data_IF_501009337632
#
_entry.id   IF_501009337632
#
_cell.length_a   1.000
_cell.length_b   1.000
_cell.length_c   1.000
_cell.angle_alpha   90.00
_cell.angle_beta   90.00
_cell.angle_gamma   90.00
#
_symmetry.space_group_name_H-M   'P 1'
#
loop_
_entity.id
_entity.type
_entity.pdbx_description
1 polymer ?
#
# COMPACT_ATOMS: atom_id res chain seq x y z
N UNK A 1 11.26 8.41 -24.55
CA UNK A 1 11.57 7.97 -23.31
C UNK A 1 11.16 7.95 -22.09
N UNK A 2 10.78 6.52 -21.67
CA UNK A 2 10.45 6.63 -20.79
C UNK A 2 10.05 5.09 -20.29
N UNK A 3 10.57 4.45 -19.35
CA UNK A 3 10.33 3.00 -18.71
C UNK A 3 9.67 2.93 -17.63
N UNK A 4 7.73 3.28 -17.81
CA UNK A 4 7.04 3.52 -16.76
C UNK A 4 6.69 2.20 -16.00
N UNK A 5 7.89 1.93 -15.50
CA UNK A 5 8.26 0.76 -14.06
C UNK A 5 8.07 1.11 -12.91
N UNK A 6 7.05 1.21 -12.13
CA UNK A 6 7.08 0.90 -10.84
C UNK A 6 8.62 0.31 -10.04
N UNK A 7 9.67 0.64 -9.68
CA UNK A 7 10.46 0.26 -9.02
C UNK A 7 10.29 -0.13 -7.50
N UNK A 8 10.02 -1.14 -6.43
CA UNK A 8 10.23 -1.30 -5.43
C UNK A 8 11.37 -1.73 -4.81
N UNK A 9 12.01 -0.76 -4.32
CA UNK A 9 13.40 -1.08 -3.62
C UNK A 9 13.40 -1.44 -2.06
N UNK A 10 13.11 -1.84 -1.42
CA UNK A 10 13.72 -1.80 0.45
C UNK A 10 14.41 -2.47 0.48
N UNK A 11 15.42 -2.27 1.15
CA UNK A 11 16.59 -2.69 1.77
C UNK A 11 16.62 -2.63 3.54
N UNK A 12 15.86 -2.52 4.17
CA UNK A 12 15.29 -2.95 5.63
C UNK A 12 15.05 -3.92 6.01
N UNK A 13 15.77 -4.01 7.24
CA UNK A 13 14.95 -5.52 8.09
C UNK A 13 13.94 -5.32 8.35
N UNK A 14 13.07 -4.28 7.94
CA UNK A 14 11.38 -4.84 8.25
C UNK A 14 10.59 -4.16 7.15
N UNK A 15 10.71 -4.90 6.02
CA UNK A 15 9.14 -3.88 4.53
C UNK A 15 7.98 -3.47 5.38
N UNK A 16 7.82 -1.98 5.43
CA UNK A 16 6.94 -1.77 6.02
C UNK A 16 5.61 -1.43 5.03
N UNK A 17 5.93 -2.08 3.57
CA UNK A 17 4.94 -2.06 2.64
C UNK A 17 5.27 -0.33 1.94
N UNK A 18 4.46 -0.30 0.58
CA UNK A 18 4.63 0.76 -0.11
C UNK A 18 3.56 1.05 -1.14
N UNK A 19 3.19 2.30 -1.37
CA UNK A 19 1.97 2.63 -2.41
C UNK A 19 2.52 3.76 -3.16
N UNK A 20 2.16 3.68 -4.77
CA UNK A 20 2.57 4.52 -5.93
C UNK A 20 1.44 5.09 -6.73
N UNK A 21 1.50 6.13 -7.25
CA UNK A 21 0.24 6.39 -7.80
C UNK A 21 1.12 6.72 -9.51
N UNK A 22 0.40 5.74 -10.51
CA UNK A 22 0.41 5.68 -12.04
C UNK A 22 -0.88 6.06 -12.69
N UNK A 23 -0.64 6.43 -13.68
CA UNK A 23 -1.50 7.07 -14.46
C UNK A 23 -2.98 6.50 -14.91
N UNK A 24 -3.09 5.27 -14.18
CA UNK A 24 -4.26 3.96 -14.20
C UNK A 24 -4.56 4.06 -12.98
N UNK A 25 -3.80 4.21 -11.37
CA UNK A 25 -4.64 4.55 -10.34
C UNK A 25 -3.28 4.09 -9.40
N UNK A 26 -4.13 3.98 -8.24
CA UNK A 26 -2.71 3.63 -7.12
C UNK A 26 -2.57 2.23 -7.12
N UNK A 27 -1.47 1.70 -7.01
CA UNK A 27 -0.43 0.24 -6.45
C UNK A 27 0.00 -0.03 -5.18
N UNK A 28 -0.13 -0.81 -4.50
CA UNK A 28 0.16 -0.34 -3.09
C UNK A 28 0.80 -2.12 -2.80
N UNK A 29 1.86 -1.93 -2.19
CA UNK A 29 2.43 -3.28 -1.79
C UNK A 29 2.29 -3.28 -0.66
N UNK A 30 1.62 -4.72 -0.28
CA UNK A 30 1.13 -4.54 1.54
C UNK A 30 1.48 -5.59 2.10
N UNK A 31 1.92 -5.72 3.14
CA UNK A 31 2.59 -6.67 3.81
C UNK A 31 1.52 -7.51 4.50
N UNK A 32 1.74 -8.91 4.37
CA UNK A 32 0.74 -9.82 5.15
C UNK A 32 0.24 -9.70 6.83
N UNK A 33 1.83 -8.95 7.30
CA UNK A 33 1.46 -8.71 8.58
C UNK A 33 0.70 -7.40 9.11
N UNK A 34 0.10 -6.64 7.88
CA UNK A 34 -0.86 -5.64 8.19
C UNK A 34 -1.94 -6.06 8.66
N UNK A 35 -2.46 -7.43 8.34
CA UNK A 35 -3.98 -8.35 9.24
C UNK A 35 -4.07 -8.14 11.11
N UNK A 36 -2.78 -8.32 11.39
CA UNK A 36 -2.29 -8.47 12.78
C UNK A 36 -1.89 -7.80 13.48
N UNK A 37 -1.32 -6.58 12.67
CA UNK A 37 -0.49 -5.49 12.88
C UNK A 37 -1.45 -4.19 12.87
N UNK A 38 -2.20 -3.41 13.72
CA UNK A 38 -2.80 -2.56 13.33
C UNK A 38 -2.35 -1.05 12.69
N UNK A 39 -0.97 -0.88 13.17
CA UNK A 39 -0.02 0.11 12.87
C UNK A 39 0.53 0.33 12.10
N UNK A 40 0.85 -1.12 11.27
CA UNK A 40 1.41 -1.26 9.92
C UNK A 40 -0.10 -0.96 9.15
N UNK A 41 -1.28 -1.66 9.14
CA UNK A 41 -2.37 -1.41 8.44
C UNK A 41 -2.54 0.42 8.56
N UNK A 42 -2.52 0.71 9.88
CA UNK A 42 -2.75 2.36 9.41
C UNK A 42 -1.78 3.00 8.72
N UNK A 43 -0.40 3.33 8.48
CA UNK A 43 0.30 3.49 7.94
C UNK A 43 -0.20 3.51 6.49
N UNK A 44 -0.14 2.03 5.96
CA UNK A 44 -0.30 1.85 5.17
C UNK A 44 -1.95 2.40 4.20
N UNK A 45 -2.60 2.99 5.46
CA UNK A 45 -4.02 3.37 4.59
C UNK A 45 -3.17 5.06 4.81
N UNK A 46 -2.61 5.62 5.36
CA UNK A 46 -2.38 6.79 5.15
C UNK A 46 -1.81 7.29 3.99
N UNK A 47 -0.41 6.54 3.96
CA UNK A 47 0.17 6.59 2.02
C UNK A 47 -1.13 6.70 1.62
N UNK A 48 -1.56 5.68 0.97
CA UNK A 48 -2.88 5.11 0.33
C UNK A 48 -3.80 6.66 -0.06
N UNK A 49 -4.01 7.18 0.88
CA UNK A 49 -4.71 8.23 1.53
C UNK A 49 -3.71 9.50 1.13
N UNK A 50 -2.48 9.89 0.88
CA UNK A 50 -1.45 11.01 0.52
C UNK A 50 -2.02 11.03 -0.71
N UNK A 51 -1.90 9.53 -1.75
CA UNK A 51 -2.19 9.34 -3.22
C UNK A 51 -3.28 9.82 -3.22
N UNK A 52 -4.35 9.84 -2.43
CA UNK A 52 -5.90 9.99 -2.90
C UNK A 52 -6.53 8.71 -3.47
N UNK A 53 -5.88 7.60 -2.63
CA UNK A 53 -6.69 6.45 -2.74
C UNK A 53 -8.16 6.25 -1.07
N UNK A 54 -9.20 5.26 -1.42
CA UNK A 54 -9.86 4.93 -0.47
C UNK A 54 -9.65 3.45 -0.35
N UNK A 55 -8.94 2.71 0.81
CA UNK A 55 -8.75 1.54 0.81
C UNK A 55 -9.81 0.45 1.12
N UNK A 56 -11.35 1.03 0.88
CA UNK A 56 -12.41 0.42 1.19
C UNK A 56 -12.76 -0.32 -0.17
N UNK A 57 -12.32 0.04 -1.36
CA UNK A 57 -12.67 -0.06 -2.56
C UNK A 57 -11.72 -1.42 -3.05
N UNK A 58 -10.83 -2.20 -2.32
CA UNK A 58 -10.30 -3.13 -2.81
C UNK A 58 -10.38 -4.55 -2.05
N UNK A 59 -11.59 -5.29 -2.98
CA UNK A 59 -11.49 -6.68 -1.88
C UNK A 59 -10.42 -7.35 -2.27
N UNK A 60 -10.50 -7.97 -0.59
CA UNK A 60 -9.82 -8.70 0.29
C UNK A 60 -8.62 -8.31 0.77
N UNK A 61 -8.28 -6.77 0.29
CA UNK A 61 -7.15 -6.27 0.60
C UNK A 61 -6.93 -5.68 2.17
N UNK A 62 -5.85 -6.06 3.06
CA UNK A 62 -5.98 -6.28 4.46
C UNK A 62 -6.01 -4.49 4.68
N UNK A 63 -6.13 -3.65 4.45
CA UNK A 63 -6.44 -2.35 4.98
C UNK A 63 -7.88 -2.31 4.56
N UNK A 64 -8.77 -3.04 3.52
CA UNK A 64 -9.96 -3.11 3.21
C UNK A 64 -11.02 -3.74 4.06
N UNK A 65 -10.79 -4.93 5.04
CA UNK A 65 -10.90 -5.11 5.95
C UNK A 65 -11.49 -4.36 6.90
N UNK A 66 -12.47 -3.59 7.36
CA UNK A 66 -12.98 -3.30 8.32
C UNK A 66 -13.42 -4.27 9.69
N UNK A 67 -12.75 -4.31 10.52
CA UNK A 67 -13.43 -5.38 11.76
C UNK A 67 -14.79 -4.61 11.98
#
# INVERSE_FOLDING_TARGET
MQQQGALIVDYGPAFGGTAARTDKGIVCVVPVQARTRPELKALMREMVTELGGECGHCPNCPLGQQG
#
